data_IF_472088492202
#
_entry.id   IF_472088492202
#
_cell.length_a   1.000
_cell.length_b   1.000
_cell.length_c   1.000
_cell.angle_alpha   90.00
_cell.angle_beta   90.00
_cell.angle_gamma   90.00
#
_symmetry.space_group_name_H-M   'P 1'
#
loop_
_entity.id
_entity.type
_entity.pdbx_description
1 polymer ?
#
# COMPACT_ATOMS: atom_id res chain seq x y z
N UNK A 1 -9.49 18.41 6.23
CA UNK A 1 -9.77 16.26 6.16
C UNK A 1 -8.37 15.58 6.14
N UNK A 2 -7.20 16.27 6.18
CA UNK A 2 -6.12 15.32 6.23
C UNK A 2 -5.64 14.98 7.64
N UNK A 3 -5.82 16.04 8.06
CA UNK A 3 -5.43 16.45 9.38
C UNK A 3 -5.70 15.18 11.01
N UNK A 4 -7.27 14.74 10.22
CA UNK A 4 -7.70 13.28 11.25
C UNK A 4 -7.43 12.26 11.13
N UNK A 5 -6.42 11.94 9.84
CA UNK A 5 -5.40 10.92 9.97
C UNK A 5 -3.98 11.12 10.30
N UNK A 6 -3.26 12.16 10.26
CA UNK A 6 -2.38 12.61 10.17
C UNK A 6 -1.89 13.07 11.71
N UNK A 7 -2.85 13.00 12.29
CA UNK A 7 -2.54 13.95 13.84
C UNK A 7 -2.42 12.06 14.40
N UNK A 8 -3.32 11.36 14.48
CA UNK A 8 -3.21 10.42 15.49
C UNK A 8 -2.05 8.95 14.81
N UNK A 9 -1.46 9.24 13.53
CA UNK A 9 -0.44 8.89 12.92
C UNK A 9 0.75 9.37 13.45
N UNK A 10 0.94 10.69 13.13
CA UNK A 10 1.83 11.23 14.20
C UNK A 10 1.76 11.16 15.26
N UNK A 11 1.11 11.01 16.15
CA UNK A 11 1.12 10.56 17.86
C UNK A 11 1.45 9.17 17.78
N UNK A 12 0.97 8.33 17.09
CA UNK A 12 1.24 6.53 17.12
C UNK A 12 2.85 6.73 16.87
N UNK A 13 3.59 7.21 15.51
CA UNK A 13 5.06 7.38 15.32
C UNK A 13 5.78 7.91 16.78
N UNK A 14 5.36 9.04 17.18
CA UNK A 14 5.94 9.61 18.61
C UNK A 14 6.06 8.14 19.58
N UNK A 15 4.66 7.68 19.44
CA UNK A 15 4.70 6.85 21.24
C UNK A 15 5.91 6.03 20.75
N UNK A 16 6.04 5.06 19.52
CA UNK A 16 6.87 3.75 19.01
C UNK A 16 7.88 4.58 19.38
N UNK A 17 8.57 5.65 18.72
CA UNK A 17 10.19 6.62 18.58
C UNK A 17 10.60 6.40 20.17
N UNK A 18 9.55 6.58 20.89
CA UNK A 18 9.73 7.18 22.49
C UNK A 18 10.19 5.75 22.77
N UNK A 19 9.03 4.88 22.50
CA UNK A 19 9.31 3.20 23.07
C UNK A 19 10.71 2.40 23.01
N UNK A 20 10.25 2.72 21.23
CA UNK A 20 12.10 2.08 20.57
C UNK A 20 13.57 3.06 21.18
N UNK A 21 13.25 4.33 21.46
CA UNK A 21 14.73 4.87 21.78
C UNK A 21 15.16 4.98 23.27
N UNK A 22 14.02 3.93 24.14
CA UNK A 22 14.10 3.38 25.85
C UNK A 22 15.13 2.12 25.27
N UNK A 23 15.43 1.40 24.49
CA UNK A 23 15.67 0.29 24.30
C UNK A 23 16.99 0.18 24.58
N UNK A 24 17.87 1.45 24.56
CA UNK A 24 19.14 0.86 24.27
C UNK A 24 20.21 1.83 23.59
N UNK A 25 20.90 1.15 22.85
CA UNK A 25 22.06 1.95 22.04
C UNK A 25 21.47 1.71 20.49
N UNK A 26 21.19 2.86 19.58
CA UNK A 26 20.91 2.81 18.07
C UNK A 26 21.60 2.32 17.57
N UNK A 27 21.33 1.06 16.97
CA UNK A 27 22.25 0.13 15.77
C UNK A 27 23.04 1.25 15.27
N UNK A 28 23.95 1.15 14.60
CA UNK A 28 24.85 1.78 13.10
C UNK A 28 24.24 1.57 12.08
N UNK A 29 23.71 2.64 11.28
CA UNK A 29 22.93 2.68 9.96
C UNK A 29 21.14 2.03 9.92
N UNK A 30 20.92 2.26 11.41
CA UNK A 30 19.48 2.02 11.36
C UNK A 30 18.79 2.61 12.25
N UNK A 31 18.60 4.04 12.02
CA UNK A 31 17.83 5.02 13.54
C UNK A 31 16.73 4.56 14.10
N UNK A 32 16.56 5.08 15.40
CA UNK A 32 15.50 4.98 16.03
C UNK A 32 14.22 5.43 15.49
N UNK A 33 14.42 6.27 14.56
CA UNK A 33 13.51 7.01 13.98
C UNK A 33 13.35 6.12 12.70
N UNK A 34 13.90 5.80 12.26
CA UNK A 34 13.53 4.54 11.13
C UNK A 34 12.57 3.48 11.67
N UNK A 35 12.62 2.66 12.23
CA UNK A 35 12.58 1.95 13.42
C UNK A 35 11.00 2.12 13.62
N UNK A 36 10.44 3.41 14.63
CA UNK A 36 9.20 3.87 14.71
C UNK A 36 8.60 4.35 13.28
N UNK A 37 8.95 4.67 12.25
CA UNK A 37 8.22 4.44 10.86
C UNK A 37 7.61 2.75 10.19
N UNK A 38 8.95 1.78 10.74
CA UNK A 38 8.34 0.89 9.91
C UNK A 38 7.60 0.01 11.47
N UNK A 39 7.68 0.41 12.37
CA UNK A 39 7.02 -0.38 13.47
C UNK A 39 5.26 -0.07 13.51
N UNK A 40 5.18 1.38 13.39
CA UNK A 40 4.06 2.44 12.96
C UNK A 40 3.55 1.70 12.08
N UNK A 41 4.19 1.55 10.79
CA UNK A 41 3.14 1.15 9.05
C UNK A 41 2.83 -0.38 9.40
N UNK A 42 3.54 -1.14 10.72
CA UNK A 42 3.13 -2.27 10.72
C UNK A 42 1.90 -2.52 11.82
N UNK A 43 1.63 -1.82 12.79
CA UNK A 43 0.68 -1.78 13.39
C UNK A 43 -0.61 -0.77 12.84
N UNK A 44 -0.07 0.15 12.09
CA UNK A 44 -1.53 0.56 11.54
C UNK A 44 -1.80 -0.23 10.71
N UNK A 45 -1.22 -0.94 9.62
CA UNK A 45 -1.81 -2.27 8.87
C UNK A 45 -2.51 -3.25 9.34
N UNK A 46 -1.85 -3.96 10.36
CA UNK A 46 -2.75 -4.71 11.54
C UNK A 46 -3.94 -4.12 11.74
N UNK A 47 -4.19 -2.92 12.44
CA UNK A 47 -5.37 -2.20 12.84
C UNK A 47 -6.04 -2.34 11.44
N UNK A 48 -6.14 -2.15 10.25
CA UNK A 48 -6.90 -2.09 8.80
C UNK A 48 -6.94 -3.86 8.86
N UNK A 49 -6.21 -4.96 9.25
CA UNK A 49 -6.51 -5.85 8.63
C UNK A 49 -7.80 -6.42 8.34
N UNK A 50 -8.89 -6.89 9.22
CA UNK A 50 -10.53 -7.03 9.35
C UNK A 50 -10.80 -6.46 7.77
N UNK A 51 -10.30 -5.10 7.46
CA UNK A 51 -10.79 -4.68 6.28
C UNK A 51 -10.27 -5.09 4.81
N UNK A 52 -8.86 -5.53 5.02
CA UNK A 52 -8.05 -5.88 3.99
C UNK A 52 -8.42 -7.71 3.63
N UNK A 53 -8.77 -8.43 4.68
CA UNK A 53 -9.05 -9.73 4.86
C UNK A 53 -10.43 -9.40 4.03
N UNK A 54 -11.59 -8.67 4.54
CA UNK A 54 -12.70 -8.23 3.58
C UNK A 54 -12.45 -8.66 2.24
N UNK A 55 -11.46 -7.49 1.71
CA UNK A 55 -11.56 -7.37 0.57
C UNK A 55 -10.50 -8.64 -0.03
N UNK A 56 -9.71 -9.68 0.46
CA UNK A 56 -9.27 -10.51 -0.18
C UNK A 56 -10.18 -11.56 -0.55
N UNK A 57 -11.43 -11.97 0.30
CA UNK A 57 -12.57 -12.51 0.20
C UNK A 57 -13.62 -12.31 -1.28
N UNK A 58 -13.42 -11.07 -1.18
CA UNK A 58 -14.37 -10.45 -2.47
C UNK A 58 -13.12 -10.45 -3.83
N UNK A 59 -11.95 -10.53 -3.47
CA UNK A 59 -11.15 -11.14 -4.43
C UNK A 59 -11.00 -12.16 -4.95
N UNK A 60 -11.18 -13.17 -4.09
CA UNK A 60 -10.99 -14.64 -4.34
C UNK A 60 -12.59 -14.67 -5.31
N UNK A 61 -13.37 -14.04 -4.95
CA UNK A 61 -15.12 -14.68 -5.48
C UNK A 61 -15.04 -14.11 -7.11
N UNK A 62 -14.11 -12.84 -7.04
CA UNK A 62 -14.19 -12.22 -8.53
C UNK A 62 -13.52 -13.32 -9.61
N UNK A 63 -12.26 -14.15 -8.86
CA UNK A 63 -11.49 -15.16 -9.60
C UNK A 63 -12.21 -16.49 -9.64
N UNK A 64 -13.39 -17.04 -8.82
CA UNK A 64 -14.22 -17.90 -9.19
C UNK A 64 -15.25 -17.68 -10.27
N UNK A 65 -15.81 -16.28 -10.54
CA UNK A 65 -16.64 -16.15 -11.05
C UNK A 65 -15.77 -15.45 -12.46
N UNK A 66 -14.77 -15.51 -12.47
CA UNK A 66 -14.28 -15.25 -13.91
C UNK A 66 -14.02 -15.81 -15.29
N UNK A 67 -14.70 -17.06 -15.00
CA UNK A 67 -14.22 -17.69 -16.21
C UNK A 67 -15.90 -18.06 -16.85
N UNK A 68 -16.65 -17.52 -15.94
CA UNK A 68 -18.52 -17.25 -16.07
C UNK A 68 -18.59 -15.73 -17.09
N UNK A 69 -17.63 -14.90 -16.32
CA UNK A 69 -17.44 -13.66 -17.50
C UNK A 69 -16.63 -13.42 -18.86
N UNK A 70 -15.63 -14.25 -18.94
CA UNK A 70 -14.81 -14.41 -19.80
C UNK A 70 -16.31 -15.34 -21.30
N UNK A 71 -16.84 -16.56 -20.83
CA UNK A 71 -17.58 -16.86 -21.61
C UNK A 71 -18.99 -15.83 -22.28
N UNK A 72 -19.44 -14.94 -21.23
CA UNK A 72 -20.40 -13.74 -21.33
C UNK A 72 -20.03 -12.49 -22.17
N UNK A 73 -18.15 -12.58 -22.39
CA UNK A 73 -17.77 -11.61 -22.86
C UNK A 73 -17.87 -11.98 -24.50
N UNK A 74 -17.01 -13.22 -24.46
CA UNK A 74 -16.82 -14.15 -26.02
C UNK A 74 -18.18 -14.30 -26.77
N UNK A 75 -19.49 -14.57 -25.93
CA UNK A 75 -20.76 -14.45 -26.71
C UNK A 75 -21.60 -13.45 -27.02
N UNK A 76 -21.41 -12.04 -26.02
CA UNK A 76 -21.67 -10.92 -26.65
C UNK A 76 -20.94 -9.64 -27.02
N UNK A 77 -19.77 -10.36 -27.30
CA UNK A 77 -18.60 -9.23 -27.75
C UNK A 77 -19.43 -8.05 -28.93
N UNK A 78 -19.98 -8.53 -29.60
CA UNK A 78 -20.91 -7.05 -30.10
C UNK A 78 -21.73 -6.80 -30.10
N UNK A 79 -22.50 -7.09 -28.32
CA UNK A 79 -23.56 -6.40 -28.07
C UNK A 79 -23.35 -5.32 -26.57
N UNK A 80 -22.82 -4.52 -26.74
CA UNK A 80 -22.81 -4.26 -25.45
C UNK A 80 -23.51 -3.98 -24.28
N UNK A 81 -24.65 -3.67 -24.94
CA UNK A 81 -25.94 -3.52 -23.84
C UNK A 81 -26.09 -4.92 -23.47
N UNK A 82 -26.52 -6.04 -24.35
CA UNK A 82 -26.63 -7.67 -23.42
C UNK A 82 -25.69 -7.59 -22.75
N UNK A 83 -24.42 -7.92 -22.73
CA UNK A 83 -23.15 -7.89 -22.59
C UNK A 83 -23.23 -7.40 -20.66
N UNK A 84 -23.11 -6.18 -20.72
CA UNK A 84 -23.49 -5.21 -19.62
C UNK A 84 -24.62 -5.69 -18.31
N UNK A 85 -25.67 -5.99 -19.29
CA UNK A 85 -26.54 -6.77 -18.37
C UNK A 85 -26.14 -8.10 -17.99
N UNK A 86 -25.57 -8.79 -18.59
CA UNK A 86 -25.30 -10.06 -18.39
C UNK A 86 -23.81 -10.66 -17.62
N UNK A 87 -23.04 -9.08 -17.13
CA UNK A 87 -22.44 -9.23 -16.70
C UNK A 87 -22.14 -8.94 -15.11
N UNK A 88 -23.68 -8.14 -14.86
CA UNK A 88 -24.49 -7.66 -14.03
C UNK A 88 -25.51 -8.71 -13.14
N UNK A 89 -25.85 -9.74 -13.86
CA UNK A 89 -26.59 -10.57 -13.44
C UNK A 89 -25.71 -11.72 -12.92
N UNK A 90 -24.51 -12.00 -13.45
CA UNK A 90 -23.35 -13.12 -12.78
C UNK A 90 -23.15 -12.41 -11.49
N UNK A 91 -22.56 -11.22 -11.61
CA UNK A 91 -22.27 -10.60 -9.82
C UNK A 91 -23.56 -10.28 -8.80
N UNK A 92 -24.78 -10.35 -9.23
CA UNK A 92 -25.77 -10.39 -8.45
C UNK A 92 -25.93 -11.84 -8.33
N UNK A 93 -25.84 -12.51 -8.82
CA UNK A 93 -26.20 -14.10 -8.78
C UNK A 93 -25.07 -14.86 -7.67
N UNK A 94 -23.66 -14.04 -7.61
CA UNK A 94 -22.13 -14.51 -7.03
C UNK A 94 -22.26 -14.09 -5.76
N UNK A 95 -23.49 -12.53 -5.44
CA UNK A 95 -22.96 -11.74 -4.69
C UNK A 95 -22.06 -11.15 -4.37
N UNK A 96 -21.64 -10.95 -5.16
CA UNK A 96 -20.56 -9.85 -5.55
C UNK A 96 -20.30 -8.38 -6.13
N UNK A 97 -19.71 -7.72 -5.14
CA UNK A 97 -19.94 -6.10 -5.15
C UNK A 97 -18.83 -5.88 -5.85
N UNK A 98 -18.55 -5.05 -7.33
CA UNK A 98 -17.87 -5.00 -8.17
C UNK A 98 -16.91 -3.82 -7.56
N UNK A 99 -17.47 -2.85 -6.83
CA UNK A 99 -16.78 -1.81 -6.11
C UNK A 99 -15.97 -1.64 -4.93
N UNK A 100 -15.61 -3.36 -4.61
CA UNK A 100 -14.88 -3.75 -3.72
C UNK A 100 -13.56 -3.90 -3.90
N UNK A 101 -13.31 -4.11 -5.11
CA UNK A 101 -11.85 -3.97 -5.74
C UNK A 101 -11.01 -2.40 -5.54
N UNK A 102 -12.18 -1.35 -6.54
CA UNK A 102 -11.68 -0.08 -6.40
C UNK A 102 -11.83 0.61 -4.68
N UNK A 103 -12.43 0.00 -3.72
CA UNK A 103 -12.53 0.55 -2.47
C UNK A 103 -10.81 0.27 -1.65
N UNK A 104 -10.13 -0.32 -2.06
CA UNK A 104 -8.40 -0.72 -1.65
C UNK A 104 -7.81 0.90 -1.82
N UNK A 105 -7.68 1.13 -2.76
CA UNK A 105 -6.83 2.16 -3.79
C UNK A 105 -8.25 3.49 -3.06
N UNK A 106 -9.33 3.83 -2.80
CA UNK A 106 -9.79 4.79 -2.08
C UNK A 106 -9.75 4.55 -0.69
N UNK A 107 -9.27 3.79 0.62
CA UNK A 107 -8.80 3.56 1.48
C UNK A 107 -7.30 4.03 1.34
N UNK A 108 -6.19 3.88 0.24
CA UNK A 108 -5.35 3.97 0.54
C UNK A 108 -5.15 5.18 0.32
N UNK A 109 -5.36 6.01 -0.25
CA UNK A 109 -5.09 7.40 -0.48
C UNK A 109 -4.69 8.58 0.32
N UNK A 110 -6.07 8.18 1.22
CA UNK A 110 -5.92 9.16 2.90
C UNK A 110 -4.84 8.84 3.40
N UNK A 111 -4.56 7.64 3.63
CA UNK A 111 -3.44 7.16 4.25
C UNK A 111 -1.78 7.50 3.76
N UNK A 112 -1.66 7.52 2.12
CA UNK A 112 -0.42 7.90 2.02
C UNK A 112 -0.31 9.16 1.90
N UNK A 113 -1.51 10.44 2.07
CA UNK A 113 -1.49 11.32 1.92
C UNK A 113 -1.07 11.93 3.72
N UNK A 114 -1.62 11.15 4.46
CA UNK A 114 -1.48 11.16 6.04
C UNK A 114 -0.10 10.69 6.39
N UNK A 115 0.93 10.08 5.60
CA UNK A 115 2.19 9.54 5.90
C UNK A 115 3.03 10.46 5.31
N UNK A 116 2.43 11.11 4.25
CA UNK A 116 3.00 12.07 3.31
C UNK A 116 3.26 13.33 4.20
N UNK A 117 2.43 13.87 4.32
CA UNK A 117 2.18 15.16 6.04
C UNK A 117 3.01 14.91 6.91
N UNK A 118 2.99 13.54 7.79
CA UNK A 118 3.89 13.60 8.65
C UNK A 118 5.35 13.73 8.14
N UNK A 119 5.51 13.01 7.13
CA UNK A 119 6.91 12.71 6.83
C UNK A 119 7.60 14.09 6.41
N UNK A 120 6.25 14.83 5.42
CA UNK A 120 7.17 16.43 5.27
C UNK A 120 7.39 17.12 6.64
N UNK A 121 6.49 17.72 7.40
CA UNK A 121 6.13 18.15 8.51
C UNK A 121 6.40 17.32 10.06
N UNK A 122 7.51 16.18 10.15
CA UNK A 122 7.40 15.72 11.63
C UNK A 122 7.25 16.70 12.91
N UNK A 123 7.97 17.94 12.53
CA UNK A 123 7.73 18.84 14.07
C UNK A 123 6.46 19.05 14.20
N UNK A 124 5.40 19.34 12.79
CA UNK A 124 4.15 19.75 13.21
C UNK A 124 3.22 18.49 13.86
N UNK A 125 3.48 17.07 13.50
CA UNK A 125 2.65 15.58 13.43
C UNK A 125 3.33 15.11 14.60
N UNK A 126 4.49 14.93 14.20
CA UNK A 126 5.12 13.55 15.29
C UNK A 126 5.87 14.43 16.47
N UNK A 127 6.68 15.53 16.66
CA UNK A 127 7.24 16.71 17.86
C UNK A 127 7.12 17.52 18.39
N UNK A 128 5.86 17.43 18.22
CA UNK A 128 4.79 19.23 18.29
C UNK A 128 5.06 19.42 19.85
N UNK A 129 5.24 18.68 20.72
CA UNK A 129 5.69 18.98 22.18
C UNK A 129 7.26 19.44 22.73
N UNK A 130 8.15 18.80 21.41
CA UNK A 130 9.33 18.90 21.84
C UNK A 130 10.09 19.24 20.27
N UNK A 131 10.01 20.63 19.79
CA UNK A 131 10.67 20.47 18.21
C UNK A 131 12.21 20.20 18.14
N UNK A 132 12.42 20.62 19.25
CA UNK A 132 13.88 20.71 18.83
C UNK A 132 15.10 19.28 18.75
N UNK A 133 14.09 18.05 19.37
CA UNK A 133 14.18 16.73 19.29
C UNK A 133 14.65 16.83 18.01
N UNK A 134 13.85 16.98 16.90
CA UNK A 134 14.08 16.29 15.72
C UNK A 134 15.59 16.79 14.77
N UNK A 135 16.07 17.59 15.60
CA UNK A 135 17.41 18.24 15.35
C UNK A 135 18.42 17.44 15.79
N UNK A 136 18.20 17.28 16.87
CA UNK A 136 19.41 16.07 17.63
C UNK A 136 19.25 14.40 17.35
N UNK A 137 18.23 13.87 17.11
CA UNK A 137 17.96 13.24 16.82
C UNK A 137 18.76 12.07 15.35
N UNK A 138 19.52 10.84 15.66
CA UNK A 138 19.45 10.26 14.23
C UNK A 138 18.63 9.98 13.40
N UNK A 139 18.22 10.46 12.24
CA UNK A 139 17.40 10.17 10.93
C UNK A 139 17.73 8.81 9.65
N UNK A 140 18.66 8.26 9.99
CA UNK A 140 19.31 7.19 9.33
C UNK A 140 18.84 6.35 9.05
N UNK A 141 18.94 5.53 7.31
CA UNK A 141 18.85 4.10 7.34
C UNK A 141 19.41 3.44 6.14
N UNK A 142 20.56 2.59 6.62
CA UNK A 142 21.58 2.12 5.43
C UNK A 142 22.30 2.92 5.41
N UNK A 143 21.82 3.67 3.56
CA UNK A 143 22.65 4.25 3.22
C UNK A 143 22.25 5.76 2.81
N UNK A 144 21.07 5.58 3.74
CA UNK A 144 20.39 7.36 3.92
C UNK A 144 20.72 7.60 4.98
N UNK A 145 21.02 8.94 4.89
CA UNK A 145 21.79 9.98 5.77
C UNK A 145 20.47 10.37 6.93
N UNK A 146 19.43 10.77 5.81
CA UNK A 146 18.39 11.39 6.23
C UNK A 146 16.84 11.40 6.11
N UNK A 147 16.03 10.32 6.70
CA UNK A 147 14.57 10.06 6.55
C UNK A 147 13.74 11.63 5.84
N UNK A 148 14.06 12.23 5.97
CA UNK A 148 13.44 13.47 6.01
C UNK A 148 13.52 14.24 4.16
N UNK A 149 14.79 13.75 3.80
CA UNK A 149 15.40 14.02 2.79
C UNK A 149 15.00 12.75 1.42
N UNK A 150 14.82 13.36 0.19
CA UNK A 150 14.99 11.99 -0.58
C UNK A 150 16.09 11.15 -0.53
N UNK A 151 15.75 9.72 -0.94
CA UNK A 151 16.87 9.05 -0.79
C UNK A 151 17.72 9.60 -2.28
N UNK A 152 19.17 9.37 -1.99
CA UNK A 152 20.50 9.61 -2.75
C UNK A 152 20.61 9.01 -4.30
N UNK A 153 19.91 7.22 -3.71
CA UNK A 153 20.10 7.02 -4.56
C UNK A 153 18.70 6.57 -5.47
N UNK A 154 18.56 6.42 -6.67
CA UNK A 154 17.21 6.44 -7.36
C UNK A 154 16.85 5.00 -7.66
N UNK A 155 18.34 3.98 -6.96
CA UNK A 155 18.50 2.61 -7.66
C UNK A 155 18.51 2.21 -6.19
N UNK A 156 18.02 2.69 -4.74
CA UNK A 156 17.57 2.52 -3.66
C UNK A 156 15.99 2.32 -3.30
N UNK A 157 15.20 3.42 -2.12
CA UNK A 157 14.10 3.09 -1.53
C UNK A 157 13.35 3.16 -2.88
N UNK A 158 13.32 4.51 -3.64
CA UNK A 158 12.51 4.38 -5.25
C UNK A 158 12.28 3.11 -6.10
N UNK A 159 13.68 2.44 -6.06
CA UNK A 159 13.11 1.04 -7.05
C UNK A 159 12.78 -0.14 -6.31
N UNK A 160 12.86 -0.32 -5.32
CA UNK A 160 12.22 -0.90 -4.14
C UNK A 160 10.21 -0.52 -4.25
N UNK A 161 10.50 0.66 -4.02
CA UNK A 161 8.86 1.07 -4.24
C UNK A 161 8.22 0.58 -5.06
N UNK A 162 9.13 0.53 -6.54
CA UNK A 162 8.59 0.16 -7.34
C UNK A 162 8.22 -1.78 -7.82
N UNK A 163 9.68 -2.27 -7.39
CA UNK A 163 9.46 -3.42 -7.57
C UNK A 163 8.21 -4.17 -6.35
N UNK A 164 7.93 -3.71 -5.08
CA UNK A 164 7.02 -4.46 -3.98
C UNK A 164 5.68 -4.19 -4.79
N UNK A 165 5.57 -2.47 -5.24
CA UNK A 165 4.20 -2.60 -6.24
C UNK A 165 3.84 -3.38 -7.05
N UNK A 166 5.00 -3.73 -8.13
CA UNK A 166 4.72 -4.41 -9.22
C UNK A 166 4.21 -5.57 -8.48
N UNK A 167 5.41 -6.42 -7.43
CA UNK A 167 4.96 -7.60 -6.86
C UNK A 167 3.82 -7.90 -6.08
N UNK A 168 3.41 -6.86 -5.29
CA UNK A 168 1.81 -6.87 -4.71
C UNK A 168 0.83 -6.86 -5.60
N UNK A 169 1.18 -6.46 -7.48
CA UNK A 169 -0.13 -5.97 -7.71
C UNK A 169 -0.49 -7.67 -8.28
N UNK A 170 0.88 -8.38 -8.87
CA UNK A 170 0.91 -9.83 -9.06
C UNK A 170 0.11 -10.63 -7.83
N UNK A 171 0.77 -10.14 -6.70
CA UNK A 171 0.02 -11.22 -5.58
C UNK A 171 -1.33 -11.02 -5.32
N UNK A 172 -1.86 -10.41 -5.42
CA UNK A 172 -3.62 -9.93 -5.85
C UNK A 172 -4.05 -10.90 -6.56
N UNK A 173 -3.64 -10.99 -7.63
CA UNK A 173 -4.35 -12.20 -8.77
C UNK A 173 -5.04 -11.50 -9.65
N UNK A 174 -4.71 -9.98 -9.81
CA UNK A 174 -5.20 -9.50 -10.90
C UNK A 174 -5.17 -9.50 -12.65
N UNK A 175 -4.53 -10.42 -12.69
CA UNK A 175 -3.60 -11.26 -14.42
C UNK A 175 -5.06 -11.21 -14.82
N UNK A 176 -6.10 -11.90 -14.78
CA UNK A 176 -7.20 -12.87 -15.60
C UNK A 176 -8.03 -11.87 -15.96
N UNK A 177 -8.06 -10.71 -15.93
CA UNK A 177 -9.22 -10.00 -16.25
C UNK A 177 -9.23 -9.69 -17.76
N UNK A 178 -10.65 -9.88 -18.57
CA UNK A 178 -11.24 -9.40 -19.72
C UNK A 178 -10.45 -8.78 -20.63
N UNK A 179 -10.10 -9.06 -21.76
CA UNK A 179 -9.39 -8.69 -22.97
C UNK A 179 -9.24 -7.16 -23.05
N UNK A 180 -10.28 -6.16 -22.87
CA UNK A 180 -10.09 -4.86 -22.45
C UNK A 180 -9.79 -4.60 -21.23
N UNK A 181 -10.69 -5.12 -19.98
CA UNK A 181 -9.66 -5.15 -18.98
C UNK A 181 -8.65 -5.76 -18.57
N UNK A 182 -8.68 -6.29 -18.77
CA UNK A 182 -7.02 -7.21 -18.94
C UNK A 182 -5.67 -5.69 -19.29
N UNK A 183 -5.94 -5.44 -20.47
CA UNK A 183 -5.32 -4.32 -21.12
C UNK A 183 -4.80 -3.17 -20.44
N UNK A 184 -6.06 -2.98 -19.17
CA UNK A 184 -6.09 -1.48 -18.70
C UNK A 184 -5.19 -1.97 -17.66
N UNK A 185 -5.34 -3.49 -16.96
CA UNK A 185 -5.15 -3.73 -15.74
C UNK A 185 -3.47 -3.91 -16.02
N UNK A 186 -3.11 -4.91 -16.77
CA UNK A 186 -1.99 -4.77 -17.43
C UNK A 186 -0.92 -3.55 -17.56
N UNK A 187 -1.72 -2.68 -17.92
CA UNK A 187 -0.92 -1.47 -18.44
C UNK A 187 -0.93 -0.73 -16.90
N UNK A 188 -1.54 -0.69 -16.30
CA UNK A 188 -1.67 -0.21 -14.97
C UNK A 188 -0.54 -0.99 -13.94
N UNK A 189 -0.41 -2.55 -14.03
CA UNK A 189 0.64 -3.28 -13.43
C UNK A 189 2.09 -2.72 -13.79
N UNK A 190 2.31 -2.49 -14.97
CA UNK A 190 3.42 -1.59 -15.67
C UNK A 190 3.50 0.09 -15.52
N UNK A 191 2.70 0.47 -15.65
CA UNK A 191 2.93 2.06 -15.57
C UNK A 191 2.68 2.22 -14.04
N UNK A 192 1.82 1.93 -12.74
CA UNK A 192 2.03 1.95 -11.93
C UNK A 192 3.54 2.36 -11.10
N UNK A 193 3.73 1.14 -11.15
CA UNK A 193 5.07 0.93 -10.59
C UNK A 193 6.30 1.85 -10.93
N UNK A 194 6.36 2.48 -12.57
CA UNK A 194 6.69 3.63 -12.94
C UNK A 194 6.71 4.50 -12.63
N UNK A 195 5.15 4.62 -12.27
CA UNK A 195 5.04 6.21 -11.57
C UNK A 195 5.75 6.45 -10.61
N UNK A 196 5.53 5.74 -9.12
CA UNK A 196 6.42 5.39 -7.95
C UNK A 196 7.81 5.49 -8.19
N UNK A 197 8.69 5.19 -8.67
CA UNK A 197 9.35 5.22 -8.81
C UNK A 197 9.67 6.82 -9.01
N UNK A 198 9.04 6.65 -10.61
CA UNK A 198 9.74 8.18 -10.34
C UNK A 198 9.68 9.21 -9.48
N UNK A 199 8.17 9.16 -8.79
CA UNK A 199 7.15 10.01 -7.99
C UNK A 199 8.22 9.64 -6.40
N UNK A 200 9.13 8.77 -5.71
CA UNK A 200 9.56 8.42 -4.87
C UNK A 200 11.15 9.19 -5.32
N UNK A 201 11.26 9.49 -5.57
CA UNK A 201 12.68 10.35 -6.28
C UNK A 201 12.72 11.68 -5.63
N UNK A 202 11.49 12.24 -5.18
CA UNK A 202 10.89 13.71 -5.08
C UNK A 202 10.35 13.48 -3.59
N UNK A 203 10.03 12.39 -3.26
CA UNK A 203 9.49 12.42 -1.89
C UNK A 203 10.56 12.17 -0.86
N UNK A 204 10.28 12.37 0.53
CA UNK A 204 10.94 12.37 1.97
C UNK A 204 11.46 10.19 1.61
N UNK A 205 12.25 10.15 1.93
CA UNK A 205 12.88 8.78 1.95
C UNK A 205 12.18 7.89 3.00
N UNK A 206 11.84 8.45 4.15
CA UNK A 206 10.66 8.28 5.07
C UNK A 206 9.48 7.25 4.50
N UNK A 207 8.64 8.21 3.48
CA UNK A 207 7.41 7.85 2.61
C UNK A 207 8.07 6.75 1.93
N UNK A 208 8.84 6.90 1.34
CA UNK A 208 9.04 5.59 0.51
C UNK A 208 9.60 4.35 1.33
N UNK A 209 10.02 4.43 2.77
CA UNK A 209 10.04 3.57 3.40
C UNK A 209 8.97 2.93 4.09
N UNK A 210 7.94 3.53 4.22
CA UNK A 210 6.82 3.41 4.96
C UNK A 210 5.67 2.62 3.44
N UNK A 211 6.13 2.98 2.23
CA UNK A 211 5.68 2.72 1.01
C UNK A 211 6.02 0.54 0.92
N UNK A 212 7.16 0.44 1.09
CA UNK A 212 8.28 -0.58 0.83
C UNK A 212 7.45 -1.28 1.99
N UNK A 213 7.50 -1.32 3.19
CA UNK A 213 7.06 -2.11 4.35
C UNK A 213 5.38 -1.81 4.00
N UNK A 214 4.98 -1.10 3.34
CA UNK A 214 3.23 -1.61 3.66
C UNK A 214 2.89 -2.27 2.56
N UNK A 215 3.95 -2.82 1.33
CA UNK A 215 3.72 -3.54 0.28
C UNK A 215 3.94 -4.66 1.06
N UNK A 216 5.30 -4.81 1.61
CA UNK A 216 5.38 -6.26 1.94
C UNK A 216 4.77 -6.67 3.09
N UNK A 217 3.97 -6.29 3.79
CA UNK A 217 2.92 -6.47 4.34
C UNK A 217 1.87 -7.12 4.13
N UNK A 218 1.57 -6.23 3.04
CA UNK A 218 0.56 -7.02 2.11
C UNK A 218 0.58 -7.87 1.17
N UNK A 219 1.97 -7.84 0.38
CA UNK A 219 1.74 -9.31 -0.35
C UNK A 219 2.08 -10.19 0.96
N UNK A 220 2.49 -10.50 2.09
CA UNK A 220 2.66 -11.45 3.28
C UNK A 220 1.15 -12.02 3.51
N UNK A 221 0.32 -11.09 3.74
CA UNK A 221 -0.82 -10.49 4.12
C UNK A 221 -1.71 -11.89 3.03
N UNK A 222 -1.72 -11.22 1.99
CA UNK A 222 -2.13 -12.01 0.83
C UNK A 222 -1.79 -13.28 0.50
N UNK A 223 -0.52 -13.40 0.47
CA UNK A 223 -0.05 -14.87 0.72
C UNK A 223 -0.73 -15.84 1.49
N UNK A 224 -0.72 -15.13 2.91
CA UNK A 224 -1.48 -16.21 4.26
C UNK A 224 -2.99 -16.09 3.86
N UNK A 225 -3.54 -15.40 3.43
CA UNK A 225 -5.16 -15.38 3.24
C UNK A 225 -4.96 -15.79 1.75
N UNK A 226 -4.35 -16.53 0.73
CA UNK A 226 -4.51 -17.34 -0.44
C UNK A 226 -4.60 -18.77 0.29
N UNK A 227 -3.52 -18.87 1.09
CA UNK A 227 -3.33 -20.11 1.64
C UNK A 227 -4.83 -20.99 2.48
N UNK A 228 -5.20 -19.93 3.42
CA UNK A 228 -6.62 -20.12 4.11
C UNK A 228 -7.58 -19.99 3.63
N UNK A 229 -7.78 -19.59 2.25
CA UNK A 229 -9.06 -19.44 1.46
C UNK A 229 -8.79 -20.96 0.09
N UNK A 230 -7.82 -21.70 0.20
CA UNK A 230 -7.71 -22.91 -0.59
C UNK A 230 -7.16 -22.36 -2.06
N UNK A 231 -6.46 -21.37 -2.23
CA UNK A 231 -5.78 -20.45 -3.75
C UNK A 231 -4.39 -21.56 -4.04
N UNK A 232 -4.04 -22.19 -3.65
CA UNK A 232 -2.76 -23.33 -3.69
C UNK A 232 -2.76 -24.81 -3.87
#
# INVERSE_FOLDING_TARGET
MINFLAKPLGALLKLVFDLVSKIGVEPAHFSFYAMAIIITTIIFKCILLPISLSQSKSMKKMKDIQPQLQEIQKKYKSDPKTLQAKTMEVYKENKYNPFSGCLIMLIQLPIILAFFYVMKDPVKYVFTANPEILATINKSFFWIADLEKPDPFVWGLPLLSAVTTYLQSVTMGTQNMDSKTASTQKTMNIVLPIMIWWAAKSFPAGLALYWVISNVFQIVQQMISNRALGDI
#
